data_IF_812110533829
#
_entry.id   IF_812110533829
#
_cell.length_a   1.000
_cell.length_b   1.000
_cell.length_c   1.000
_cell.angle_alpha   90.00
_cell.angle_beta   90.00
_cell.angle_gamma   90.00
#
_symmetry.space_group_name_H-M   'P 1'
#
loop_
_entity.id
_entity.type
_entity.pdbx_description
1 polymer ?
#
# COMPACT_ATOMS: atom_id res chain seq x y z
N UNK A 1 4.21 -7.33 29.49
CA UNK A 1 3.57 -6.70 28.27
C UNK A 1 4.04 -6.75 27.07
N UNK A 2 3.11 -7.69 26.17
CA UNK A 2 3.48 -8.04 25.17
C UNK A 2 4.07 -6.75 23.92
N UNK A 3 5.20 -6.63 23.30
CA UNK A 3 5.65 -5.84 22.19
C UNK A 3 4.54 -5.86 21.21
N UNK A 4 4.08 -4.86 20.73
CA UNK A 4 3.13 -4.40 19.85
C UNK A 4 4.08 -3.55 18.64
N UNK A 5 4.63 -4.02 17.15
CA UNK A 5 4.59 -2.93 16.12
C UNK A 5 3.92 -2.88 14.84
N UNK A 6 3.18 -2.02 14.82
CA UNK A 6 2.20 -1.46 14.24
C UNK A 6 2.85 -0.54 12.69
N UNK A 7 1.85 -0.97 12.13
CA UNK A 7 2.21 -0.45 10.89
C UNK A 7 0.69 0.08 10.10
N UNK A 8 0.92 1.53 9.91
CA UNK A 8 0.02 2.24 9.57
C UNK A 8 0.22 2.57 7.62
N UNK A 9 -0.68 1.90 6.76
CA UNK A 9 -0.49 2.15 5.59
C UNK A 9 -1.24 3.07 4.88
N UNK A 10 -0.74 3.73 4.20
CA UNK A 10 -1.44 4.91 3.49
C UNK A 10 -1.47 4.74 1.82
N UNK A 11 -2.38 4.90 1.17
CA UNK A 11 -2.38 4.10 0.09
C UNK A 11 -2.11 5.59 -0.91
N UNK A 12 -1.24 5.99 -1.88
CA UNK A 12 -0.83 6.98 -2.20
C UNK A 12 -1.74 8.27 -2.62
N UNK A 13 -2.12 9.96 -2.49
CA UNK A 13 -2.73 10.23 -3.45
C UNK A 13 -2.73 9.81 -4.96
N UNK A 14 -4.67 10.43 -5.17
CA UNK A 14 -4.96 10.24 -6.60
C UNK A 14 -4.13 10.28 -8.01
N UNK A 15 -4.05 9.72 -8.58
CA UNK A 15 -3.42 10.13 -10.20
C UNK A 15 -3.98 10.65 -10.96
N UNK A 16 -3.79 11.38 -11.38
CA UNK A 16 -4.65 12.00 -12.90
C UNK A 16 -3.67 11.80 -14.08
N UNK A 17 -4.49 11.79 -15.38
CA UNK A 17 -4.44 11.78 -16.62
C UNK A 17 -4.20 10.00 -16.92
N UNK A 18 -4.09 9.30 -16.19
CA UNK A 18 -4.43 7.64 -16.49
C UNK A 18 -5.45 7.02 -16.86
N UNK A 19 -6.83 7.49 -16.53
CA UNK A 19 -7.87 6.78 -17.10
C UNK A 19 -7.83 5.89 -18.12
N UNK A 20 -8.77 4.77 -17.38
CA UNK A 20 -8.76 3.28 -18.39
C UNK A 20 -7.20 2.77 -18.64
N UNK A 21 -6.58 3.07 -18.08
CA UNK A 21 -5.12 2.08 -18.55
C UNK A 21 -4.45 2.10 -17.25
N UNK A 22 -3.32 0.57 -17.29
CA UNK A 22 -2.73 0.17 -16.32
C UNK A 22 -1.62 0.78 -15.98
N UNK A 23 -1.60 2.07 -14.73
CA UNK A 23 -0.07 2.20 -14.88
C UNK A 23 0.62 1.43 -14.51
N UNK A 24 0.49 0.27 -13.02
CA UNK A 24 1.18 -0.28 -12.30
C UNK A 24 2.47 0.23 -11.92
N UNK A 25 3.29 -0.62 -11.43
CA UNK A 25 4.61 0.14 -11.40
C UNK A 25 5.87 1.77 -12.17
N UNK A 26 4.65 2.15 -13.25
CA UNK A 26 5.39 3.49 -13.88
C UNK A 26 5.13 4.33 -13.23
N UNK A 27 5.91 5.30 -13.13
CA UNK A 27 5.95 6.24 -12.11
C UNK A 27 5.30 7.77 -12.97
N UNK A 28 3.90 7.88 -12.28
CA UNK A 28 2.81 8.38 -12.85
C UNK A 28 2.56 9.44 -11.74
N UNK A 29 2.89 11.09 -12.04
CA UNK A 29 2.05 12.23 -10.69
C UNK A 29 1.09 11.67 -10.25
N UNK A 30 0.74 12.41 -8.77
CA UNK A 30 -0.38 12.32 -8.42
C UNK A 30 -1.17 13.53 -8.20
N UNK A 31 -2.33 14.02 -7.73
CA UNK A 31 -2.75 15.07 -7.17
C UNK A 31 -2.86 15.23 -5.86
N UNK A 32 -1.92 16.42 -5.28
CA UNK A 32 -1.28 16.50 -3.93
C UNK A 32 -2.25 17.96 -3.19
N UNK A 33 -3.31 18.64 -4.19
CA UNK A 33 -3.82 19.73 -3.75
C UNK A 33 -4.84 19.83 -3.04
N UNK A 34 -5.79 18.56 -2.35
CA UNK A 34 -6.63 18.74 -1.33
C UNK A 34 -5.85 18.65 -0.18
N UNK A 35 -5.56 20.09 0.41
CA UNK A 35 -4.97 20.49 1.61
C UNK A 35 -5.74 19.95 2.86
N UNK A 36 -7.14 20.03 2.69
CA UNK A 36 -7.77 19.55 4.07
C UNK A 36 -7.84 18.07 4.06
N UNK A 37 -7.77 17.55 3.31
CA UNK A 37 -7.96 15.78 3.24
C UNK A 37 -6.58 15.42 4.09
N UNK A 38 -4.93 16.27 3.32
CA UNK A 38 -3.76 15.86 3.70
C UNK A 38 -3.81 16.62 5.49
N UNK A 39 -4.58 17.97 5.66
CA UNK A 39 -4.39 18.05 7.06
C UNK A 39 -5.15 16.53 7.61
N UNK A 40 -6.37 16.45 7.81
CA UNK A 40 -7.02 15.23 8.17
C UNK A 40 -6.27 14.26 8.29
N UNK A 41 -5.68 13.83 7.25
CA UNK A 41 -4.30 12.49 7.31
C UNK A 41 -3.23 12.92 8.38
N UNK A 42 -2.26 14.11 8.40
CA UNK A 42 -1.69 14.29 9.34
C UNK A 42 -1.96 14.16 10.93
N UNK A 43 -2.91 14.60 10.86
CA UNK A 43 -4.00 14.17 12.08
C UNK A 43 -4.01 12.94 13.03
N UNK A 44 -4.32 12.23 11.37
CA UNK A 44 -5.38 10.87 11.93
C UNK A 44 -3.59 9.64 11.97
N UNK A 45 -2.40 10.52 11.42
CA UNK A 45 -0.90 9.39 11.71
C UNK A 45 -0.38 9.77 13.16
N UNK A 46 0.05 9.00 13.53
CA UNK A 46 1.28 9.28 14.99
C UNK A 46 1.96 9.84 14.51
N UNK A 47 2.66 10.39 15.56
CA UNK A 47 3.85 11.30 16.31
C UNK A 47 4.92 10.23 16.38
N UNK A 48 6.11 10.86 15.89
CA UNK A 48 7.45 10.08 16.03
C UNK A 48 7.57 8.53 15.53
N UNK A 49 6.87 8.36 14.89
CA UNK A 49 7.18 7.15 13.90
C UNK A 49 7.81 7.13 12.66
N UNK A 50 8.63 5.75 12.55
CA UNK A 50 8.85 5.01 11.67
C UNK A 50 8.57 5.45 9.81
N UNK A 51 9.27 6.39 9.14
CA UNK A 51 8.31 6.74 7.53
C UNK A 51 9.35 5.74 6.53
N UNK A 52 8.44 5.30 5.93
CA UNK A 52 9.04 4.23 4.77
C UNK A 52 7.95 4.66 3.22
N UNK A 53 8.47 4.57 2.57
CA UNK A 53 7.86 5.25 1.11
C UNK A 53 8.29 3.60 -0.13
N UNK A 54 7.37 3.95 -0.87
CA UNK A 54 7.82 3.22 -2.12
C UNK A 54 9.20 4.12 -3.14
N UNK A 55 9.66 3.52 -3.69
CA UNK A 55 11.11 4.57 -4.56
C UNK A 55 9.56 5.47 -5.81
N UNK A 56 8.60 5.21 -6.18
CA UNK A 56 7.69 5.82 -7.11
C UNK A 56 7.00 6.90 -6.67
N UNK A 57 7.26 8.28 -7.86
CA UNK A 57 6.97 9.45 -7.03
C UNK A 57 5.81 10.04 -6.54
N UNK A 58 4.65 9.34 -6.84
CA UNK A 58 3.59 9.37 -6.60
C UNK A 58 3.50 9.29 -4.48
N UNK A 59 4.15 8.04 -4.01
CA UNK A 59 4.29 7.89 -3.00
C UNK A 59 5.01 8.76 -2.15
N UNK A 60 6.30 9.18 -2.94
CA UNK A 60 6.93 10.22 -2.02
C UNK A 60 5.92 11.43 -2.23
N UNK A 61 5.81 12.31 -2.92
CA UNK A 61 4.96 13.54 -2.47
C UNK A 61 3.87 13.40 -1.86
N UNK A 62 3.34 12.07 -1.78
CA UNK A 62 1.82 12.51 -0.61
C UNK A 62 2.70 12.21 0.31
N UNK A 63 3.79 11.31 0.61
CA UNK A 63 4.69 11.91 2.16
C UNK A 63 5.06 12.96 2.48
N UNK A 64 5.22 13.52 1.52
CA UNK A 64 5.69 15.52 1.32
C UNK A 64 4.49 15.92 2.02
N UNK A 65 3.89 15.91 1.08
CA UNK A 65 2.34 16.82 1.38
C UNK A 65 1.49 16.41 2.56
N UNK A 66 1.89 15.64 3.36
CA UNK A 66 1.60 14.79 4.68
C UNK A 66 2.49 15.78 5.61
N UNK A 67 3.95 16.15 5.28
CA UNK A 67 4.65 16.86 6.14
C UNK A 67 4.41 18.20 5.72
N UNK A 68 4.09 18.96 4.96
CA UNK A 68 3.63 20.26 4.17
C UNK A 68 2.07 20.30 5.16
N UNK A 69 1.26 19.56 5.73
CA UNK A 69 0.18 19.77 6.42
C UNK A 69 0.48 19.64 8.00
N UNK A 70 1.79 19.78 8.47
CA UNK A 70 1.77 20.55 10.04
C UNK A 70 2.43 18.80 10.62
N UNK A 71 2.40 17.46 10.13
CA UNK A 71 3.09 16.66 10.86
C UNK A 71 4.47 16.24 11.06
N UNK A 72 5.46 16.52 11.52
CA UNK A 72 6.65 16.82 11.87
C UNK A 72 7.43 15.31 11.69
N UNK A 73 8.08 14.42 10.81
CA UNK A 73 8.74 13.59 10.77
C UNK A 73 10.30 13.31 10.14
N UNK A 74 10.98 12.24 9.86
CA UNK A 74 12.32 12.55 9.23
C UNK A 74 11.88 11.90 8.09
N UNK A 75 12.73 12.18 7.15
CA UNK A 75 13.28 11.68 6.05
C UNK A 75 12.34 10.56 5.35
N UNK A 76 11.56 10.06 5.04
CA UNK A 76 11.63 8.62 4.95
C UNK A 76 12.44 7.51 3.85
N UNK A 77 12.80 6.37 4.46
CA UNK A 77 13.64 5.43 3.85
C UNK A 77 12.68 4.88 2.48
N UNK A 78 13.53 5.18 1.70
CA UNK A 78 12.68 4.29 0.18
C UNK A 78 12.66 2.90 0.30
N UNK A 79 12.16 1.92 0.23
CA UNK A 79 11.98 1.14 0.05
C UNK A 79 10.84 0.19 -1.28
N UNK A 80 12.53 -0.08 -2.49
CA UNK A 80 11.83 -0.35 -3.76
C UNK A 80 10.39 -1.83 -3.65
N UNK A 81 10.83 -2.48 -2.99
CA UNK A 81 9.67 -3.68 -2.77
C UNK A 81 8.37 -3.52 -2.15
N UNK A 82 8.17 -1.77 -1.81
CA UNK A 82 7.05 -1.60 -1.38
C UNK A 82 6.02 -0.84 -2.67
N UNK A 83 7.07 -1.12 -3.91
CA UNK A 83 6.24 -0.74 -5.35
C UNK A 83 5.12 -1.02 -5.43
N UNK A 84 4.04 -0.21 -6.60
CA UNK A 84 3.21 -1.02 -6.67
C UNK A 84 3.46 -1.81 -8.15
N UNK A 85 2.06 -2.98 -8.25
CA UNK A 85 2.72 -4.48 -9.01
C UNK A 85 3.35 -3.71 -10.53
N UNK A 86 4.49 -4.57 -10.56
CA UNK A 86 4.62 -4.29 -11.99
C UNK A 86 3.75 -5.35 -13.03
N UNK A 87 3.32 -4.64 -14.33
CA UNK A 87 2.10 -5.15 -14.74
C UNK A 87 3.30 -5.40 -16.42
N UNK A 88 4.76 -5.04 -16.37
CA UNK A 88 5.53 -5.24 -17.57
C UNK A 88 4.84 -4.44 -18.53
N UNK A 89 4.74 -5.10 -19.85
CA UNK A 89 4.38 -4.98 -21.27
C UNK A 89 2.94 -4.38 -21.44
N UNK A 90 2.08 -4.28 -20.11
CA UNK A 90 0.81 -3.97 -20.61
C UNK A 90 0.93 -2.84 -19.22
N UNK A 91 1.65 -2.22 -18.87
CA UNK A 91 1.90 -1.03 -18.69
C UNK A 91 1.79 0.30 -19.45
N UNK A 92 0.72 1.03 -19.29
CA UNK A 92 0.44 2.54 -20.14
C UNK A 92 -0.66 1.35 -21.55
N UNK A 93 -1.08 0.68 -21.26
CA UNK A 93 -2.28 -0.07 -22.06
C UNK A 93 -3.48 0.07 -20.89
N UNK A 94 -4.52 0.15 -22.16
CA UNK A 94 -6.10 -0.16 -21.77
C UNK A 94 -6.31 -1.57 -22.15
N UNK A 95 -7.46 -2.03 -21.26
CA UNK A 95 -7.71 -3.53 -20.83
C UNK A 95 -8.07 -4.12 -22.99
N UNK A 96 -8.69 -3.21 -23.40
CA UNK A 96 -8.89 -3.05 -24.94
C UNK A 96 -7.83 -3.54 -26.11
N UNK A 97 -6.59 -2.40 -25.59
CA UNK A 97 -5.53 -2.29 -26.27
C UNK A 97 -4.47 -4.13 -25.55
N UNK A 98 -4.94 -4.45 -24.79
CA UNK A 98 -3.95 -5.89 -23.88
C UNK A 98 -4.75 -6.93 -24.68
N UNK A 99 -5.89 -7.16 -24.90
CA UNK A 99 -6.99 -8.16 -25.17
C UNK A 99 -6.44 -8.00 -27.32
N UNK A 100 -6.36 -6.94 -28.03
CA UNK A 100 -6.07 -7.00 -29.09
C UNK A 100 -4.68 -7.31 -28.62
N UNK A 101 -3.65 -6.93 -28.31
CA UNK A 101 -2.27 -7.33 -28.67
C UNK A 101 -1.99 -8.76 -28.36
N UNK A 102 -2.52 -9.60 -27.56
CA UNK A 102 -1.71 -10.88 -27.34
C UNK A 102 -3.54 -11.63 -26.79
N UNK A 103 -4.69 -11.73 -27.43
CA UNK A 103 -5.56 -12.96 -26.56
C UNK A 103 -5.59 -13.39 -26.01
N UNK A 104 -4.43 -14.52 -26.73
CA UNK A 104 -4.35 -15.84 -25.37
C UNK A 104 -3.46 -15.56 -24.26
N UNK A 105 -2.44 -15.11 -24.28
CA UNK A 105 -2.22 -14.34 -23.06
C UNK A 105 -2.98 -13.48 -22.14
N UNK A 106 -3.63 -12.66 -22.46
CA UNK A 106 -5.00 -11.88 -22.07
C UNK A 106 -6.11 -12.92 -21.15
N UNK A 107 -6.51 -14.36 -22.01
CA UNK A 107 -7.17 -15.24 -21.58
C UNK A 107 -6.72 -15.98 -20.41
N UNK A 108 -5.08 -16.36 -20.66
CA UNK A 108 -4.45 -16.98 -19.38
C UNK A 108 -4.46 -16.84 -18.60
N UNK A 109 -4.06 -14.89 -18.38
CA UNK A 109 -4.17 -14.24 -17.32
C UNK A 109 -5.62 -13.95 -16.33
N UNK A 110 -6.28 -13.79 -17.28
CA UNK A 110 -7.84 -13.39 -16.42
C UNK A 110 -8.62 -15.10 -15.67
N UNK A 111 -7.90 -15.74 -16.27
CA UNK A 111 -8.13 -17.34 -15.93
C UNK A 111 -7.81 -17.82 -14.38
N UNK A 112 -6.28 -16.83 -13.77
CA UNK A 112 -6.20 -17.01 -12.79
C UNK A 112 -4.91 -15.67 -12.54
N UNK A 113 -5.57 -14.41 -12.52
CA UNK A 113 -4.79 -12.90 -12.57
C UNK A 113 -4.07 -13.06 -11.11
N UNK A 114 -4.31 -13.79 -10.40
CA UNK A 114 -3.57 -13.31 -9.36
C UNK A 114 -1.69 -13.96 -9.40
N UNK A 115 -1.98 -15.20 -10.07
CA UNK A 115 -0.84 -16.15 -10.32
C UNK A 115 -0.30 -15.93 -11.66
N UNK A 116 -0.76 -15.74 -12.04
CA UNK A 116 -0.11 -15.93 -14.02
C UNK A 116 0.33 -13.81 -13.81
N UNK A 117 1.69 -14.25 -14.41
CA UNK A 117 2.52 -13.06 -14.78
C UNK A 117 2.06 -12.33 -15.79
N UNK A 118 1.94 -10.56 -16.27
CA UNK A 118 1.98 -10.49 -17.31
C UNK A 118 3.22 -10.58 -17.84
N UNK A 119 2.98 -10.40 -19.39
CA UNK A 119 4.52 -10.37 -20.13
C UNK A 119 5.63 -9.34 -19.09
N UNK A 120 6.92 -9.59 -18.86
CA UNK A 120 7.57 -8.86 -18.50
C UNK A 120 7.05 -8.63 -17.09
N UNK A 121 6.52 -9.10 -16.37
CA UNK A 121 6.02 -8.34 -15.14
C UNK A 121 5.82 -8.93 -14.32
N UNK A 122 5.29 -9.20 -12.90
CA UNK A 122 4.88 -9.78 -11.72
C UNK A 122 3.26 -10.36 -11.89
N UNK A 123 3.26 -11.27 -10.72
CA UNK A 123 2.31 -11.52 -10.36
C UNK A 123 1.97 -10.81 -8.80
N UNK A 124 0.34 -10.88 -8.66
CA UNK A 124 -0.02 -10.47 -7.16
C UNK A 124 0.31 -11.35 -5.84
N UNK A 125 0.87 -12.78 -6.49
CA UNK A 125 1.28 -13.42 -5.65
C UNK A 125 2.98 -13.10 -5.15
N UNK A 126 3.58 -12.79 -6.51
CA UNK A 126 4.81 -12.05 -6.32
C UNK A 126 5.30 -10.98 -5.55
N UNK A 127 4.20 -10.14 -5.76
CA UNK A 127 3.95 -8.67 -4.66
C UNK A 127 3.92 -9.16 -3.78
N UNK A 128 2.91 -10.40 -2.85
CA UNK A 128 2.64 -10.33 -1.75
C UNK A 128 3.70 -10.99 -1.52
N UNK A 129 4.76 -11.43 -1.92
CA UNK A 129 5.68 -12.54 -1.18
C UNK A 129 6.97 -11.30 -0.89
N UNK A 130 7.42 -10.52 -1.63
CA UNK A 130 7.91 -9.44 -2.00
C UNK A 130 7.69 -8.19 -0.54
N UNK A 131 6.53 -7.56 -0.03
CA UNK A 131 6.00 -7.29 0.21
C UNK A 131 6.05 -8.07 1.74
N UNK A 132 5.75 -9.14 1.91
CA UNK A 132 6.26 -9.67 2.87
C UNK A 132 7.62 -9.77 4.11
N UNK A 133 8.34 -9.88 3.19
CA UNK A 133 10.23 -10.21 2.75
C UNK A 133 10.18 -8.75 3.55
N UNK A 134 9.90 -7.47 2.81
CA UNK A 134 10.31 -5.92 3.31
C UNK A 134 9.27 -5.61 4.94
N UNK A 135 8.08 -6.09 5.15
CA UNK A 135 7.05 -6.49 6.04
C UNK A 135 8.36 -7.31 7.68
N UNK A 136 8.63 -7.95 7.19
CA UNK A 136 9.50 -8.98 8.29
C UNK A 136 10.74 -8.13 8.77
N UNK A 137 11.23 -7.84 7.84
CA UNK A 137 12.81 -7.52 8.24
C UNK A 137 12.48 -5.97 8.53
N UNK A 138 11.59 -5.23 8.32
CA UNK A 138 11.25 -3.55 9.03
C UNK A 138 10.08 -4.17 10.51
N UNK A 139 9.50 -4.66 10.58
CA UNK A 139 9.13 -4.82 11.87
C UNK A 139 10.02 -5.99 13.06
N UNK A 140 10.90 -6.50 12.29
CA UNK A 140 12.16 -6.71 13.37
C UNK A 140 13.24 -5.61 13.98
N UNK A 141 13.46 -4.59 12.75
CA UNK A 141 14.66 -4.06 13.06
C UNK A 141 13.52 -2.50 14.01
N UNK A 142 12.35 -2.50 13.85
CA UNK A 142 11.67 -0.95 14.39
C UNK A 142 10.75 -1.91 14.96
N UNK A 143 11.34 -3.23 15.78
CA UNK A 143 10.07 -3.53 16.92
C UNK A 143 9.52 -2.70 18.07
N UNK A 144 8.38 -2.58 18.03
CA UNK A 144 7.75 -1.84 19.63
C UNK A 144 7.22 -0.15 18.89
N UNK A 145 7.69 -0.12 18.04
CA UNK A 145 7.39 1.24 17.31
C UNK A 145 5.90 1.45 15.87
N UNK A 146 5.92 2.65 15.77
CA UNK A 146 4.62 2.76 15.32
C UNK A 146 5.54 3.17 13.77
N UNK A 147 5.03 2.05 12.23
CA UNK A 147 5.77 2.07 10.98
C UNK A 147 4.64 2.72 9.96
N UNK A 148 4.77 4.44 10.10
CA UNK A 148 3.94 4.77 8.57
C UNK A 148 4.40 4.05 7.34
N UNK A 149 3.84 3.73 6.64
CA UNK A 149 4.46 2.99 5.08
C UNK A 149 3.38 4.34 3.83
N UNK A 150 4.14 4.69 3.34
CA UNK A 150 3.35 5.47 1.86
C UNK A 150 3.58 4.68 0.61
N UNK A 151 2.22 3.66 0.38
CA UNK A 151 2.16 2.68 -0.60
C UNK A 151 1.58 2.55 -2.14
N UNK A 152 0.78 1.54 -2.07
CA UNK A 152 -0.54 1.95 -3.21
C UNK A 152 -0.75 -0.05 -3.08
N UNK A 153 -2.40 0.32 -3.51
CA UNK A 153 -3.44 -0.78 -3.63
C UNK A 153 -2.85 -1.99 -3.32
N UNK A 154 -2.07 -2.44 -5.08
CA UNK A 154 -2.22 -3.95 -5.02
C UNK A 154 -0.66 -4.16 -3.68
N UNK A 155 0.07 -3.34 -3.10
CA UNK A 155 1.24 -3.58 -1.95
C UNK A 155 0.54 -3.04 0.03
N UNK A 156 -0.71 -2.78 -0.26
CA UNK A 156 -1.89 -2.39 0.46
C UNK A 156 -2.14 -4.06 1.47
N UNK A 157 -3.24 -4.25 -0.23
CA UNK A 157 -4.02 -5.71 -0.21
C UNK A 157 -2.92 -6.86 0.35
N UNK A 158 -1.70 -7.13 -0.56
CA UNK A 158 -0.05 -7.97 -0.39
C UNK A 158 -0.09 -8.05 0.98
N UNK A 159 0.02 -6.46 1.91
CA UNK A 159 0.28 -6.45 3.51
C UNK A 159 -1.36 -7.05 4.26
N UNK A 160 -2.30 -6.87 4.09
CA UNK A 160 -3.22 -7.30 4.56
C UNK A 160 -3.38 -9.16 4.34
N UNK A 161 -3.69 -9.79 3.11
CA UNK A 161 -3.14 -10.54 2.49
C UNK A 161 -2.33 -11.27 3.83
N UNK A 162 -0.98 -11.19 3.69
CA UNK A 162 -0.02 -11.37 5.22
C UNK A 162 -0.87 -11.63 6.67
N UNK A 163 -0.91 -10.41 6.60
CA UNK A 163 -1.59 -10.58 8.12
C UNK A 163 -2.57 -11.45 8.55
N UNK A 164 -4.12 -11.50 7.71
CA UNK A 164 -4.89 -12.70 7.65
C UNK A 164 -4.67 -13.77 7.46
N UNK A 165 -3.51 -14.13 6.41
CA UNK A 165 -3.21 -14.98 5.78
C UNK A 165 -4.63 -15.80 5.06
N UNK A 166 -4.16 -14.66 4.19
CA UNK A 166 -5.72 -14.97 2.64
C UNK A 166 -4.93 -15.37 1.53
N UNK A 167 -5.59 -16.20 1.02
CA UNK A 167 -5.48 -16.66 -0.74
C UNK A 167 -5.18 -15.43 -1.34
N UNK A 168 -4.27 -15.04 -2.25
CA UNK A 168 -4.30 -14.12 -3.36
C UNK A 168 -5.48 -13.80 -3.75
N UNK A 169 -6.23 -13.96 -4.12
CA UNK A 169 -7.71 -13.99 -4.66
C UNK A 169 -8.66 -13.57 -3.76
N UNK A 170 -8.43 -13.96 -2.35
CA UNK A 170 -9.08 -12.85 -1.25
C UNK A 170 -8.46 -11.78 -1.04
N UNK A 171 -7.45 -11.72 -1.01
CA UNK A 171 -6.62 -10.44 -1.26
C UNK A 171 -7.01 -9.45 -2.14
N UNK A 172 -6.95 -9.93 -3.43
CA UNK A 172 -7.51 -8.31 -4.38
C UNK A 172 -9.34 -8.35 -4.38
N UNK A 173 -9.97 -8.76 -3.78
CA UNK A 173 -11.15 -8.46 -2.91
C UNK A 173 -11.24 -7.13 -2.18
N UNK A 174 -10.43 -6.62 -1.21
CA UNK A 174 -9.86 -5.87 -0.37
C UNK A 174 -9.76 -4.24 -1.48
N UNK A 175 -11.03 -3.55 -1.26
CA UNK A 175 -10.91 -2.18 -1.63
C UNK A 175 -9.88 -1.40 -0.49
N UNK A 176 -8.98 -0.70 -1.37
CA UNK A 176 -8.31 -0.04 -1.06
C UNK A 176 -8.15 1.88 -1.19
N UNK A 177 -8.20 2.58 -0.90
CA UNK A 177 -8.74 4.15 -1.48
C UNK A 177 -7.60 4.89 -1.44
N UNK A 178 -7.24 5.39 -2.32
CA UNK A 178 -6.37 6.88 -2.20
C UNK A 178 -6.29 7.66 -0.84
N UNK A 179 -5.33 7.55 -0.05
CA UNK A 179 -5.33 8.95 1.17
C UNK A 179 -5.99 7.66 2.07
N UNK A 180 -6.48 6.71 2.09
CA UNK A 180 -7.17 5.75 2.99
C UNK A 180 -5.57 4.99 4.02
N UNK A 181 -6.33 4.79 4.96
CA UNK A 181 -5.51 3.95 6.13
C UNK A 181 -5.89 2.84 6.33
N UNK A 182 -4.82 2.10 6.71
CA UNK A 182 -5.28 0.51 6.80
C UNK A 182 -4.17 0.00 8.02
N UNK A 183 -4.22 -0.43 9.09
CA UNK A 183 -3.71 -0.48 10.59
C UNK A 183 -3.81 -1.96 10.62
N UNK A 184 -2.60 -2.24 10.74
CA UNK A 184 -2.23 -4.27 11.07
C UNK A 184 -0.92 -4.23 12.06
N UNK A 185 -0.98 -4.39 13.27
CA UNK A 185 -0.29 -4.56 14.31
C UNK A 185 0.56 -6.35 14.29
N UNK A 186 2.08 -6.06 14.47
CA UNK A 186 2.54 -7.65 15.21
C UNK A 186 2.44 -7.60 16.37
N UNK A 187 2.24 -8.50 16.89
CA UNK A 187 1.84 -8.57 18.67
C UNK A 187 3.40 -9.84 18.11
N UNK A 188 3.95 -9.35 19.48
CA UNK A 188 5.14 -10.84 19.11
C UNK A 188 5.24 -12.08 19.94
N UNK A 189 4.74 -11.85 21.12
CA UNK A 189 4.35 -12.81 22.12
C UNK A 189 2.71 -13.40 21.62
N UNK A 190 2.26 -13.18 20.38
CA UNK A 190 0.86 -13.48 19.81
C UNK A 190 0.07 -13.59 20.99
N UNK A 191 -1.29 -13.86 20.59
CA UNK A 191 -2.62 -13.19 21.12
C UNK A 191 -2.99 -14.03 22.22
N UNK A 192 -2.83 -15.50 22.23
CA UNK A 192 -2.37 -16.61 23.09
C UNK A 192 -1.09 -17.00 23.82
N UNK A 193 -0.81 -17.13 24.96
CA UNK A 193 0.52 -17.22 25.87
C UNK A 193 1.27 -18.55 24.46
N UNK A 194 2.64 -18.27 24.64
CA UNK A 194 3.25 -19.29 24.00
C UNK A 194 2.99 -19.50 22.73
N UNK A 195 2.21 -18.60 21.68
CA UNK A 195 1.75 -19.01 20.30
C UNK A 195 2.61 -18.10 19.32
N UNK A 196 3.63 -17.32 19.93
CA UNK A 196 5.26 -16.68 18.57
C UNK A 196 3.78 -15.82 18.31
N UNK A 197 4.99 -14.45 17.06
CA UNK A 197 4.24 -13.66 16.99
C UNK A 197 2.95 -13.74 15.82
N UNK A 198 2.52 -12.73 16.21
CA UNK A 198 1.12 -12.52 15.02
C UNK A 198 0.43 -11.53 14.48
N UNK A 199 -0.19 -11.37 13.44
CA UNK A 199 -0.73 -10.27 12.83
C UNK A 199 -1.69 -10.11 13.43
N UNK A 200 -2.27 -8.94 13.84
CA UNK A 200 -4.05 -8.35 14.23
C UNK A 200 -4.09 -6.76 13.26
N UNK A 201 -5.43 -7.15 12.44
CA UNK A 201 -5.86 -6.27 11.76
C UNK A 201 -6.57 -5.29 12.47
N UNK A 202 -6.40 -4.01 12.51
CA UNK A 202 -7.26 -2.96 13.60
C UNK A 202 -7.78 -2.15 12.56
N UNK A 203 -7.66 -1.95 11.21
CA UNK A 203 -8.66 -1.43 10.18
C UNK A 203 -8.10 -1.80 9.04
N UNK A 204 -9.35 -1.74 8.05
CA UNK A 204 -9.04 -1.34 6.46
C UNK A 204 -9.85 -0.29 5.86
N UNK A 205 -8.73 0.51 4.90
CA UNK A 205 -9.78 0.71 4.05
C UNK A 205 -10.05 2.31 4.92
N UNK A 206 -9.70 2.72 5.79
CA UNK A 206 -10.19 3.75 6.92
C UNK A 206 -10.41 5.35 6.01
N UNK A 207 -11.22 6.14 5.86
CA UNK A 207 -11.39 7.44 5.05
C UNK A 207 -10.55 8.49 6.40
N UNK A 208 -10.01 9.11 5.89
CA UNK A 208 -9.56 10.34 6.69
C UNK A 208 -10.73 11.20 7.22
N UNK A 209 -11.16 11.29 8.35
CA UNK A 209 -12.35 12.24 8.63
C UNK A 209 -12.10 13.68 8.52
N UNK A 210 -12.70 14.73 7.52
CA UNK A 210 -12.40 15.66 6.90
C UNK A 210 -13.55 16.50 7.97
N UNK A 211 -13.46 17.61 9.09
CA UNK A 211 -14.38 18.33 9.82
C UNK A 211 -14.96 19.10 8.63
N UNK A 212 -16.12 19.06 7.87
CA UNK A 212 -16.23 19.78 6.70
C UNK A 212 -17.47 21.49 7.78
N UNK A 213 -17.21 21.36 8.97
CA UNK A 213 -17.65 22.65 9.51
C UNK A 213 -16.48 23.73 9.83
N UNK A 214 -15.33 23.07 9.59
CA UNK A 214 -14.02 24.36 9.43
C UNK A 214 -13.75 24.57 8.24
N UNK A 215 -14.31 23.76 6.99
CA UNK A 215 -13.60 25.13 5.90
C UNK A 215 -14.51 25.95 5.19
N UNK A 216 -13.90 26.84 4.95
CA UNK A 216 -14.36 28.57 5.11
C UNK A 216 -15.25 28.17 3.47
#
# INVERSE_FOLDING_TARGET
MSTETRWWWVRHAPVAGVDGVIYGANDVDCDVSDKVRFKALAKALPEGAVWVTSHLSRAIKTAQAVADAGLDFPQPAIEEDLGEQNFGDWQGLSWDEMRKKDMDTYESFWADPTRTRPPGGESFADQIKRTGDVMGRLTIKHQGRDIVAIAHGGTIRAALSIALKLEPEQGMALRIDTLSISVIEHVEDGLLRGAGGVWRVCGVNQPVLVDRRTSP
#
